data_IF_531140096030
#
_entry.id   IF_531140096030
#
_cell.length_a   1.000
_cell.length_b   1.000
_cell.length_c   1.000
_cell.angle_alpha   90.00
_cell.angle_beta   90.00
_cell.angle_gamma   90.00
#
_symmetry.space_group_name_H-M   'P 1'
#
loop_
_entity.id
_entity.type
_entity.pdbx_description
1 polymer ?
#
# COMPACT_ATOMS: atom_id res chain seq x y z
N UNK A 1 -7.08 10.09 -15.58
CA UNK A 1 -5.75 9.02 -14.27
C UNK A 1 -5.45 8.16 -15.31
N UNK A 2 -3.96 8.38 -15.58
CA UNK A 2 -2.99 7.52 -15.60
C UNK A 2 -2.65 6.20 -15.36
N UNK A 3 -1.54 5.51 -16.07
CA UNK A 3 -1.25 4.29 -15.05
C UNK A 3 -0.25 4.58 -14.28
N UNK A 4 0.12 4.02 -13.07
CA UNK A 4 0.80 4.07 -11.89
C UNK A 4 2.13 3.97 -12.36
N UNK A 5 3.26 5.01 -12.14
CA UNK A 5 4.28 4.97 -12.80
C UNK A 5 5.65 4.73 -11.50
N UNK A 6 4.92 3.66 -10.62
CA UNK A 6 5.37 2.93 -9.79
C UNK A 6 6.84 4.29 -8.88
N UNK A 7 6.44 5.22 -8.56
CA UNK A 7 7.22 6.28 -8.20
C UNK A 7 7.70 6.41 -6.24
N UNK A 8 6.95 5.01 -5.64
CA UNK A 8 7.37 4.93 -4.61
C UNK A 8 6.22 5.78 -3.28
N UNK A 9 5.64 6.54 -3.92
CA UNK A 9 5.47 8.11 -2.75
C UNK A 9 4.45 7.26 -1.62
N UNK A 10 3.39 6.25 -1.92
CA UNK A 10 2.16 5.75 -1.24
C UNK A 10 3.08 4.70 -0.23
N UNK A 11 3.96 4.54 -0.13
CA UNK A 11 4.91 3.12 0.38
C UNK A 11 6.49 3.52 1.21
N UNK A 12 6.69 5.48 0.86
CA UNK A 12 7.36 5.96 1.91
C UNK A 12 7.42 6.27 2.94
N UNK A 13 5.85 6.44 3.28
CA UNK A 13 5.34 6.56 4.58
C UNK A 13 5.00 5.51 4.77
N UNK A 14 4.03 4.52 4.18
CA UNK A 14 3.87 3.07 4.88
C UNK A 14 4.49 2.40 5.87
N UNK A 15 5.95 2.31 6.33
CA UNK A 15 6.18 1.94 7.55
C UNK A 15 6.07 2.36 8.49
N UNK A 16 5.03 3.38 8.61
CA UNK A 16 5.32 4.25 10.17
C UNK A 16 4.23 3.50 10.78
N UNK A 17 3.20 2.34 10.86
CA UNK A 17 2.58 2.55 11.48
C UNK A 17 1.06 2.64 11.14
N UNK A 18 1.15 3.06 10.15
CA UNK A 18 -0.43 3.09 9.08
C UNK A 18 -0.82 1.99 8.57
N UNK A 19 -0.40 1.21 8.14
CA UNK A 19 -0.37 0.16 8.07
C UNK A 19 -0.78 -1.30 8.80
N UNK A 20 -1.75 -2.30 8.42
CA UNK A 20 -2.33 -3.64 9.47
C UNK A 20 -2.26 -4.36 8.17
N UNK A 21 -2.43 -5.74 8.71
CA UNK A 21 -2.56 -7.28 8.22
C UNK A 21 -3.51 -7.65 8.80
N UNK A 22 -4.25 -8.80 8.78
CA UNK A 22 -5.53 -9.85 9.39
C UNK A 22 -4.39 -10.40 9.80
N UNK A 23 -5.16 -11.11 11.19
CA UNK A 23 -4.53 -12.57 11.87
C UNK A 23 -4.75 -13.67 10.99
N UNK A 24 -4.90 -13.71 9.89
CA UNK A 24 -4.91 -15.10 9.11
C UNK A 24 -3.62 -14.70 8.26
N UNK A 25 -3.48 -13.28 7.62
CA UNK A 25 -1.97 -13.11 6.77
C UNK A 25 -0.82 -13.37 8.00
N UNK A 26 -0.95 -12.52 9.04
CA UNK A 26 0.33 -13.05 10.26
C UNK A 26 0.40 -14.12 10.45
N UNK A 27 -0.50 -15.30 10.83
CA UNK A 27 -0.14 -16.35 10.93
C UNK A 27 0.49 -17.19 9.98
N UNK A 28 -0.13 -17.00 8.83
CA UNK A 28 0.53 -17.68 7.14
C UNK A 28 1.57 -16.90 6.92
N UNK A 29 2.28 -16.02 7.44
CA UNK A 29 3.63 -15.32 7.16
C UNK A 29 4.86 -16.11 8.56
N UNK A 30 4.19 -15.96 9.36
CA UNK A 30 4.92 -17.18 10.74
C UNK A 30 5.58 -18.50 10.13
N UNK A 31 4.83 -18.87 9.74
CA UNK A 31 4.98 -20.26 8.96
C UNK A 31 5.38 -20.53 7.67
N UNK A 32 5.11 -19.57 6.76
CA UNK A 32 5.33 -19.30 5.21
C UNK A 32 6.59 -18.76 4.69
N UNK A 33 6.44 -17.18 5.65
CA UNK A 33 7.57 -16.28 5.25
C UNK A 33 8.41 -15.75 6.19
N UNK A 34 8.69 -16.71 7.13
CA UNK A 34 9.76 -15.83 8.21
C UNK A 34 10.59 -14.65 8.09
N UNK A 35 10.77 -14.25 7.01
CA UNK A 35 11.62 -13.29 6.53
C UNK A 35 10.48 -12.07 6.12
N UNK A 36 8.98 -12.11 6.39
CA UNK A 36 8.42 -11.59 6.40
C UNK A 36 7.59 -11.22 7.68
N UNK A 37 7.52 -12.11 8.57
CA UNK A 37 6.96 -12.04 9.82
C UNK A 37 8.21 -11.76 11.09
N UNK A 38 9.22 -11.83 10.79
CA UNK A 38 10.56 -10.95 11.11
C UNK A 38 10.19 -9.33 11.80
N UNK A 39 9.66 -9.04 11.10
CA UNK A 39 8.83 -7.47 11.36
C UNK A 39 7.36 -7.11 11.65
N UNK A 40 6.79 -8.29 12.38
CA UNK A 40 5.68 -8.53 12.92
C UNK A 40 6.04 -8.39 14.82
N UNK A 41 5.46 -7.33 15.35
CA UNK A 41 5.55 -7.37 17.02
C UNK A 41 4.01 -6.72 17.07
N UNK A 42 3.37 -8.06 18.06
CA UNK A 42 2.09 -8.05 18.87
C UNK A 42 1.35 -8.12 17.80
N UNK A 43 0.85 -8.76 16.62
CA UNK A 43 0.26 -8.04 15.30
C UNK A 43 0.61 -7.01 14.66
N UNK A 44 1.27 -5.96 15.28
CA UNK A 44 1.75 -4.90 14.56
C UNK A 44 2.31 -5.10 13.54
N UNK A 45 2.47 -4.89 12.24
CA UNK A 45 3.32 -5.23 11.17
C UNK A 45 4.61 -3.77 10.87
N UNK A 46 5.54 -3.94 10.22
CA UNK A 46 6.80 -3.24 10.36
C UNK A 46 7.32 -2.75 11.25
N UNK A 47 7.52 -3.08 12.49
CA UNK A 47 8.46 -3.42 13.28
C UNK A 47 9.67 -3.42 13.04
N UNK A 48 10.80 -2.78 13.61
CA UNK A 48 12.02 -2.90 13.97
C UNK A 48 12.04 -4.03 15.15
N UNK A 49 13.01 -5.10 14.71
CA UNK A 49 13.10 -6.12 15.59
C UNK A 49 13.95 -5.88 16.53
N UNK A 50 15.16 -4.98 16.23
CA UNK A 50 16.36 -4.07 16.93
C UNK A 50 15.13 -3.37 17.90
N UNK A 51 14.87 -2.76 17.57
CA UNK A 51 14.25 -1.23 18.31
C UNK A 51 12.93 -1.19 19.43
N UNK A 52 11.92 -2.07 18.69
CA UNK A 52 10.97 -2.24 18.54
C UNK A 52 9.87 -0.76 17.86
N UNK A 53 10.55 -0.35 17.10
CA UNK A 53 10.15 0.87 16.48
C UNK A 53 9.31 0.07 15.34
N UNK A 54 8.33 1.31 14.76
CA UNK A 54 8.29 1.11 13.50
C UNK A 54 8.77 1.63 12.83
N UNK A 55 9.45 1.43 11.36
CA UNK A 55 10.05 1.48 10.11
C UNK A 55 9.71 3.04 9.65
N UNK A 56 10.43 4.00 9.74
CA UNK A 56 10.04 5.52 9.08
C UNK A 56 9.37 5.30 7.73
N UNK A 57 10.16 4.48 6.58
CA UNK A 57 9.72 4.07 5.80
C UNK A 57 9.16 2.43 5.30
N UNK A 58 8.79 1.57 4.53
CA UNK A 58 8.30 0.84 4.54
C UNK A 58 9.59 -0.38 4.00
N UNK A 59 10.43 -1.12 4.83
CA UNK A 59 11.18 -1.97 4.77
C UNK A 59 11.58 -2.83 3.50
N UNK A 60 10.24 -3.19 3.06
CA UNK A 60 10.24 -3.63 1.50
C UNK A 60 10.34 -2.94 0.24
N UNK A 61 10.52 -1.40 0.65
CA UNK A 61 10.06 -0.61 -0.67
C UNK A 61 11.51 -0.94 -0.71
N UNK A 62 12.14 -0.88 -2.58
CA UNK A 62 13.35 -0.90 -3.08
C UNK A 62 13.24 -0.13 -4.03
N UNK A 63 14.51 1.15 -4.71
CA UNK A 63 14.69 2.08 -5.41
C UNK A 63 15.44 0.72 -6.73
N UNK A 64 15.42 1.17 -7.91
CA UNK A 64 15.97 0.44 -9.00
C UNK A 64 17.06 1.50 -9.32
N UNK A 65 17.93 0.48 -9.36
CA UNK A 65 19.68 0.89 -9.70
C UNK A 65 19.73 1.95 -11.07
N UNK A 66 18.83 1.11 -12.18
CA UNK A 66 18.95 2.08 -12.91
C UNK A 66 17.72 2.82 -14.11
N UNK A 67 16.55 3.02 -13.00
CA UNK A 67 15.74 4.26 -13.27
C UNK A 67 15.24 4.68 -11.84
N UNK A 68 14.24 5.71 -11.83
CA UNK A 68 13.76 6.69 -10.84
C UNK A 68 12.47 5.67 -10.36
N UNK A 69 12.45 4.37 -10.68
CA UNK A 69 10.97 3.47 -10.12
C UNK A 69 11.28 2.93 -8.83
N UNK A 70 10.47 2.63 -8.28
CA UNK A 70 10.47 1.67 -6.94
C UNK A 70 9.89 0.33 -7.21
N UNK A 71 9.88 -0.72 -6.45
CA UNK A 71 9.62 -1.99 -6.37
C UNK A 71 9.10 -2.56 -5.21
N UNK A 72 8.49 -3.91 -4.78
CA UNK A 72 8.05 -4.39 -3.52
C UNK A 72 8.59 -5.63 -3.37
N UNK A 73 9.31 -6.20 -2.57
CA UNK A 73 9.91 -7.14 -2.73
C UNK A 73 9.30 -7.94 -1.90
N UNK A 74 7.96 -7.56 -1.50
CA UNK A 74 7.35 -8.69 -0.78
C UNK A 74 6.00 -8.57 -2.16
N UNK A 75 5.79 -7.98 -3.02
CA UNK A 75 4.17 -7.92 -4.36
C UNK A 75 3.20 -8.85 -4.08
N UNK A 76 3.73 -9.78 -3.35
CA UNK A 76 2.40 -10.83 -3.46
C UNK A 76 2.11 -11.43 -2.17
N UNK A 77 2.83 -11.03 -1.83
CA UNK A 77 2.60 -10.81 0.08
C UNK A 77 2.26 -9.66 0.54
N UNK A 78 1.50 -8.40 0.36
CA UNK A 78 1.80 -7.51 0.79
C UNK A 78 0.52 -7.70 1.59
N UNK A 79 0.46 -7.18 2.57
CA UNK A 79 -0.68 -6.76 3.62
C UNK A 79 -1.88 -6.51 2.73
N UNK A 80 -3.06 -6.71 3.31
CA UNK A 80 -4.44 -6.11 2.99
C UNK A 80 -4.38 -4.75 2.34
N UNK A 81 -4.10 -4.03 3.65
CA UNK A 81 -4.43 -2.87 2.91
C UNK A 81 -3.29 -2.09 2.19
N UNK A 82 -2.12 -2.79 1.82
CA UNK A 82 -1.30 -2.71 0.59
C UNK A 82 -1.99 -2.95 -0.65
N UNK A 83 -2.79 -4.08 -0.70
CA UNK A 83 -3.47 -4.57 -1.72
C UNK A 83 -4.71 -3.65 -1.95
N UNK A 84 -5.35 -3.00 -1.20
CA UNK A 84 -6.88 -2.25 -1.30
C UNK A 84 -5.71 -1.03 -1.82
N UNK A 85 -4.91 -0.46 -1.50
CA UNK A 85 -3.96 0.71 -1.73
C UNK A 85 -4.44 0.66 -3.42
N UNK A 86 -5.29 2.14 -3.87
CA UNK A 86 -5.63 3.40 -2.94
C UNK A 86 -7.48 3.39 -2.80
N UNK A 87 -7.55 3.34 -1.84
CA UNK A 87 -8.91 3.04 -1.20
C UNK A 87 -9.96 3.85 -1.65
N UNK A 88 -9.77 4.94 -2.17
CA UNK A 88 -10.30 6.36 -2.36
C UNK A 88 -9.77 7.06 -3.23
N UNK A 89 -10.60 8.04 -4.09
CA UNK A 89 -10.29 9.58 -4.59
C UNK A 89 -9.07 10.55 -3.77
N UNK A 90 -10.33 10.13 -2.66
CA UNK A 90 -9.23 11.21 -1.05
C UNK A 90 -8.31 11.35 -0.84
N UNK A 91 -7.77 9.80 -0.92
CA UNK A 91 -6.63 9.35 -0.70
C UNK A 91 -5.79 9.46 -1.39
N UNK A 92 -6.14 9.06 -2.64
CA UNK A 92 -4.57 9.22 -3.63
C UNK A 92 -4.30 10.96 -4.10
N UNK A 93 -5.44 11.78 -3.39
CA UNK A 93 -5.43 13.53 -3.47
C UNK A 93 -4.15 13.70 -1.87
N UNK A 94 -4.80 13.11 -0.86
CA UNK A 94 -3.60 13.68 0.37
C UNK A 94 -2.13 13.21 -0.28
N UNK A 95 -2.13 11.37 -0.83
CA UNK A 95 -1.14 11.00 -0.68
C UNK A 95 -0.37 11.73 -2.06
N UNK A 96 -1.18 12.65 -3.09
CA UNK A 96 -0.38 13.54 -4.31
C UNK A 96 0.19 12.51 -5.06
N UNK A 97 -0.88 11.88 -5.14
CA UNK A 97 -0.70 10.09 -6.48
C UNK A 97 -0.86 10.73 -7.28
N UNK A 98 0.44 10.75 -8.36
CA UNK A 98 0.75 10.62 -9.97
C UNK A 98 -0.44 10.03 -10.70
N UNK A 99 -1.05 8.85 -10.92
CA UNK A 99 -1.98 8.58 -11.59
C UNK A 99 -3.03 9.73 -11.49
N UNK A 100 -3.15 10.66 -10.72
CA UNK A 100 -4.00 11.86 -10.87
C UNK A 100 -4.19 12.37 -11.91
N UNK A 101 -4.41 13.04 -13.04
CA UNK A 101 -4.72 14.28 -13.84
C UNK A 101 -5.49 15.32 -13.35
N UNK A 102 -5.21 16.23 -14.11
CA UNK A 102 -6.22 17.46 -13.58
C UNK A 102 -7.21 17.58 -14.15
N UNK A 103 -8.19 17.35 -14.69
CA UNK A 103 -9.51 16.92 -15.07
C UNK A 103 -10.12 15.76 -14.30
N UNK A 104 -9.28 14.65 -13.88
CA UNK A 104 -10.12 13.73 -12.64
C UNK A 104 -10.25 14.42 -11.25
N UNK A 105 -9.62 15.68 -10.52
CA UNK A 105 -9.60 16.67 -9.89
C UNK A 105 -10.90 17.49 -9.97
N UNK A 106 -10.97 17.77 -11.76
CA UNK A 106 -12.19 18.53 -11.84
C UNK A 106 -13.70 17.86 -11.38
N UNK A 107 -13.86 16.73 -11.47
CA UNK A 107 -14.59 15.57 -11.30
C UNK A 107 -14.62 14.32 -10.56
N UNK A 108 -14.15 14.78 -8.74
CA UNK A 108 -13.96 14.01 -8.13
C UNK A 108 -14.94 12.41 -8.10
N UNK A 109 -16.24 12.45 -8.22
CA UNK A 109 -17.15 11.64 -8.66
C UNK A 109 -16.69 10.49 -9.97
N UNK A 110 -16.67 11.02 -10.58
CA UNK A 110 -16.28 10.49 -11.69
C UNK A 110 -14.57 9.80 -11.74
N UNK A 111 -13.87 10.11 -11.05
CA UNK A 111 -12.94 9.76 -11.03
C UNK A 111 -12.68 8.62 -9.87
N UNK A 112 -13.41 8.45 -9.09
CA UNK A 112 -14.09 7.20 -7.87
C UNK A 112 -14.15 6.05 -8.79
N UNK A 113 -15.25 6.38 -9.68
CA UNK A 113 -16.08 5.06 -10.53
C UNK A 113 -15.02 4.97 -11.01
N UNK A 114 -13.65 5.86 -11.69
CA UNK A 114 -12.61 5.34 -12.74
C UNK A 114 -11.97 4.71 -11.89
N UNK A 115 -11.99 5.20 -10.74
CA UNK A 115 -10.35 3.83 -9.56
C UNK A 115 -11.34 2.82 -9.08
N UNK A 116 -12.23 2.81 -9.34
CA UNK A 116 -12.97 1.61 -8.33
C UNK A 116 -13.53 0.36 -9.84
N UNK A 117 -12.80 0.82 -10.78
CA UNK A 117 -13.09 0.18 -12.17
C UNK A 117 -11.51 -0.44 -12.26
N UNK A 118 -10.41 0.90 -11.89
CA UNK A 118 -9.08 0.09 -11.97
C UNK A 118 -9.13 -1.13 -10.61
N UNK A 119 -9.68 -0.76 -9.79
CA UNK A 119 -9.67 -1.60 -8.43
C UNK A 119 -10.33 -2.96 -8.44
N UNK A 120 -10.99 -3.11 -9.73
CA UNK A 120 -12.02 -4.07 -9.42
C UNK A 120 -11.66 -5.41 -8.50
N UNK A 121 -10.48 -5.67 -9.45
CA UNK A 121 -9.99 -7.08 -8.78
C UNK A 121 -9.51 -7.24 -7.26
N UNK A 122 -9.07 -6.00 -6.94
CA UNK A 122 -8.35 -6.04 -5.39
C UNK A 122 -9.37 -5.34 -4.56
N UNK A 123 -10.19 -4.69 -4.60
CA UNK A 123 -11.53 -4.29 -3.70
C UNK A 123 -12.71 -3.79 -4.15
N UNK A 124 -13.45 -3.89 -3.56
CA UNK A 124 -15.19 -3.45 -4.00
C UNK A 124 -14.87 -1.93 -3.63
N UNK A 125 -16.06 -0.97 -4.87
CA UNK A 125 -16.41 0.04 -4.58
C UNK A 125 -16.21 0.55 -3.27
N UNK A 126 -15.75 1.68 -3.70
CA UNK A 126 -15.55 2.90 -2.05
C UNK A 126 -16.90 3.13 -2.04
N UNK A 127 -17.12 3.02 -0.14
CA UNK A 127 -18.48 3.11 0.38
C UNK A 127 -19.35 2.04 0.22
N UNK A 128 -18.95 0.74 -0.09
CA UNK A 128 -19.50 -0.10 -0.40
C UNK A 128 -18.94 -1.42 0.85
N UNK A 129 -17.96 -0.30 1.68
CA UNK A 129 -17.99 -1.96 2.86
C UNK A 129 -18.71 -2.22 3.77
N UNK A 130 -19.10 -3.06 4.33
CA UNK A 130 -19.73 -3.83 5.35
C UNK A 130 -19.78 -3.19 7.12
#
# INVERSE_FOLDING_TARGET
>A
MKNCNSCGKCCETAGNGGLSASTEEIDWWEVHRPDIYRYVQGRKIWVDPSSGKYFPRCPWLRKSPEDEKFSCDIYDDRPEDCRHYPVDIAQMVRDDCEMLERHDLLDLKRAQKKLDEIMIDSRPPAGQWP
#
